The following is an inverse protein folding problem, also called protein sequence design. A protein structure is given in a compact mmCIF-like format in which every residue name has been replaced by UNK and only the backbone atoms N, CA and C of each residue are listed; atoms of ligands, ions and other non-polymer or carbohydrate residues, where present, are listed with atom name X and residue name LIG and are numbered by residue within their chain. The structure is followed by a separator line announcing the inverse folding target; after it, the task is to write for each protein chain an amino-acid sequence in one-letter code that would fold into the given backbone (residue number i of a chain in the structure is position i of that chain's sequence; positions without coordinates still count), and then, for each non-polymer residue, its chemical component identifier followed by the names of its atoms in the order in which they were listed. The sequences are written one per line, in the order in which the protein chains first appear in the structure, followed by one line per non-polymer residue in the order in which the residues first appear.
data_IF_694287860098
#
_entry.id   IF_694287860098
#
_cell.length_a   1.000
_cell.length_b   1.000
_cell.length_c   1.000
_cell.angle_alpha   90.00
_cell.angle_beta   90.00
_cell.angle_gamma   90.00
#
_symmetry.space_group_name_H-M   'P 1'
#
loop_
_entity.id
_entity.type
_entity.pdbx_description
1 polymer ?
#
# COMPACT_ATOMS: atom_id res chain seq x y z
N UNK A 1 -3.86 -2.34 13.43
CA UNK A 1 -5.34 -1.81 12.82
C UNK A 1 -5.98 -1.96 11.84
N UNK A 2 -5.13 -0.40 10.70
CA UNK A 2 -5.20 -0.39 9.32
C UNK A 2 -6.14 -1.42 8.52
N UNK A 3 -5.31 -2.72 8.19
CA UNK A 3 -5.59 -3.82 7.95
C UNK A 3 -6.17 -4.56 8.56
N UNK A 4 -7.28 -4.38 9.30
CA UNK A 4 -8.32 -5.50 10.02
C UNK A 4 -9.05 -4.37 8.81
N UNK A 5 -9.59 -3.14 9.36
CA UNK A 5 -10.54 -2.36 8.23
C UNK A 5 -10.50 -2.34 7.13
N UNK A 6 -9.70 -2.38 6.57
CA UNK A 6 -9.06 -2.60 5.15
C UNK A 6 -9.51 -3.69 4.31
N UNK A 7 -9.41 -5.09 5.17
CA UNK A 7 -10.13 -6.28 5.16
C UNK A 7 -11.61 -6.29 4.80
N UNK A 8 -12.30 -5.36 5.92
CA UNK A 8 -13.44 -5.55 6.16
C UNK A 8 -14.15 -4.88 5.27
N UNK A 9 -13.33 -4.01 4.57
CA UNK A 9 -13.86 -3.10 3.52
C UNK A 9 -14.10 -3.96 2.14
N UNK A 10 -12.59 -4.60 2.07
CA UNK A 10 -13.00 -5.95 0.75
C UNK A 10 -13.91 -6.78 1.18
N UNK A 11 -14.00 -7.54 2.49
CA UNK A 11 -15.38 -8.08 2.31
C UNK A 11 -16.91 -7.42 2.29
N UNK A 12 -17.02 -5.80 2.57
CA UNK A 12 -18.09 -5.35 2.27
C UNK A 12 -18.30 -5.13 0.77
N UNK A 13 -17.32 -4.60 -0.28
CA UNK A 13 -17.49 -4.95 -1.85
C UNK A 13 -17.81 -6.41 -2.08
N UNK A 14 -17.67 -7.49 -1.32
CA UNK A 14 -18.57 -8.80 -2.34
C UNK A 14 -19.60 -8.94 -1.21
N UNK A 15 -20.04 -8.82 -0.11
CA UNK A 15 -21.40 -8.88 0.80
C UNK A 15 -21.38 -7.41 2.06
N UNK A 16 -21.92 -6.14 1.20
CA UNK A 16 -22.69 -5.32 1.72
C UNK A 16 -23.76 -5.62 2.81
N UNK A 17 -23.10 -5.15 3.87
CA UNK A 17 -23.90 -5.27 5.27
C UNK A 17 -23.43 -3.79 5.45
N UNK A 18 -24.62 -3.66 6.01
CA UNK A 18 -24.67 -2.21 6.73
C UNK A 18 -23.96 -1.95 7.87
N UNK A 19 -23.35 -3.05 8.69
CA UNK A 19 -23.16 -3.35 9.63
C UNK A 19 -21.29 -3.41 9.88
N UNK A 20 -20.84 -3.74 8.82
CA UNK A 20 -19.55 -3.95 8.32
C UNK A 20 -19.56 -2.41 7.87
N UNK A 21 -20.02 -1.41 7.42
CA UNK A 21 -20.12 -0.19 6.98
C UNK A 21 -19.73 1.17 8.11
N UNK A 22 -21.18 0.71 9.22
CA UNK A 22 -20.96 1.29 10.45
C UNK A 22 -19.84 0.96 11.20
N UNK A 23 -19.41 -0.22 11.26
CA UNK A 23 -17.82 -0.48 12.26
C UNK A 23 -16.71 0.08 11.49
N UNK A 24 -16.88 0.36 10.38
CA UNK A 24 -15.63 0.56 9.81
C UNK A 24 -16.05 2.25 9.81
N UNK A 25 -16.82 2.78 9.55
CA UNK A 25 -17.27 3.98 9.76
C UNK A 25 -16.58 4.86 11.36
N UNK A 26 -17.41 4.06 12.41
CA UNK A 26 -17.30 4.23 14.02
C UNK A 26 -15.76 4.47 14.66
N UNK A 27 -15.38 3.10 13.62
CA UNK A 27 -13.81 3.41 13.98
C UNK A 27 -13.08 4.45 12.90
N UNK A 28 -13.41 4.84 11.96
CA UNK A 28 -12.32 6.16 11.07
C UNK A 28 -13.11 7.51 12.02
N UNK A 29 -14.12 7.20 12.12
CA UNK A 29 -14.93 8.83 13.15
C UNK A 29 -14.61 8.93 14.22
N UNK A 30 -14.28 7.82 15.10
CA UNK A 30 -13.83 7.83 16.60
C UNK A 30 -12.29 8.65 16.47
N UNK A 31 -11.20 7.76 15.38
CA UNK A 31 -9.86 8.40 15.13
C UNK A 31 -9.80 9.76 14.23
N UNK A 32 -10.64 10.12 14.38
CA UNK A 32 -10.90 11.65 13.49
C UNK A 32 -10.66 11.97 12.31
N UNK A 33 -10.67 10.19 11.63
CA UNK A 33 -10.14 10.28 10.27
C UNK A 33 -8.29 10.40 9.84
N UNK A 34 -7.71 10.60 10.89
CA UNK A 34 -6.62 10.83 11.53
C UNK A 34 -5.69 10.45 11.42
N UNK A 35 -4.55 9.74 11.09
CA UNK A 35 -2.86 8.88 11.28
C UNK A 35 -2.73 9.35 12.51
N UNK A 36 -1.50 7.82 13.47
CA UNK A 36 -1.31 7.88 14.73
C UNK A 36 -0.04 9.09 14.60
N UNK A 37 0.87 9.48 13.43
CA UNK A 37 1.87 10.00 13.55
C UNK A 37 1.50 11.29 12.63
N UNK A 38 0.16 11.69 12.67
CA UNK A 38 0.12 13.11 11.44
C UNK A 38 0.40 13.31 10.61
N UNK A 39 0.19 13.95 9.40
CA UNK A 39 0.02 13.97 8.21
C UNK A 39 1.35 14.26 7.52
N UNK A 40 2.37 14.37 8.61
CA UNK A 40 4.10 13.97 7.96
C UNK A 40 4.70 12.76 7.92
N UNK A 41 3.76 12.11 8.69
CA UNK A 41 4.27 10.51 8.82
C UNK A 41 5.27 10.05 7.48
N UNK A 42 6.11 9.32 7.34
CA UNK A 42 6.61 8.53 6.34
C UNK A 42 6.36 7.18 6.44
N UNK A 43 5.86 6.84 7.22
CA UNK A 43 5.76 5.28 7.69
C UNK A 43 4.54 4.81 7.29
N UNK A 44 4.84 3.57 6.50
CA UNK A 44 3.32 3.33 6.06
C UNK A 44 2.21 2.68 6.86
N UNK A 45 2.93 1.99 7.96
CA UNK A 45 2.03 1.04 8.66
C UNK A 45 0.66 2.67 9.38
N UNK A 46 0.89 3.56 9.41
CA UNK A 46 0.26 4.87 9.69
C UNK A 46 -0.55 4.90 9.04
N UNK A 47 0.18 5.27 7.89
CA UNK A 47 -1.04 5.95 6.04
C UNK A 47 -2.06 4.47 5.93
N UNK A 48 -1.70 3.07 6.49
CA UNK A 48 -2.61 1.77 6.02
C UNK A 48 -4.34 2.46 6.38
N UNK A 49 -4.03 3.11 7.69
CA UNK A 49 -5.86 3.71 7.17
C UNK A 49 -6.66 4.41 6.24
N UNK A 50 -5.85 4.39 5.35
CA UNK A 50 -5.39 5.78 4.74
C UNK A 50 -6.37 5.00 3.02
N UNK A 51 -6.55 3.45 3.24
CA UNK A 51 -7.05 2.98 2.40
C UNK A 51 -8.51 2.76 2.71
N UNK A 52 -9.13 2.76 4.17
CA UNK A 52 -10.15 2.54 4.62
C UNK A 52 -10.86 3.66 4.53
N UNK A 53 -10.36 4.36 4.90
CA UNK A 53 -10.97 6.21 4.23
C UNK A 53 -11.33 6.75 3.37
N UNK A 54 -10.71 6.54 2.17
CA UNK A 54 -10.72 6.65 0.78
C UNK A 54 -12.38 5.81 0.38
N UNK A 55 -12.05 4.69 0.72
CA UNK A 55 -13.51 3.45 0.19
C UNK A 55 -14.74 3.83 0.98
N UNK A 56 -14.56 3.99 2.19
CA UNK A 56 -15.63 5.03 3.37
C UNK A 56 -16.20 5.91 2.06
N UNK A 57 -15.31 7.44 2.02
CA UNK A 57 -15.21 8.14 1.23
C UNK A 57 -16.11 8.04 -0.07
N UNK A 58 -15.56 7.15 -0.83
CA UNK A 58 -15.86 6.61 -1.99
C UNK A 58 -17.84 6.08 -1.95
N UNK A 59 -17.86 5.18 -0.80
CA UNK A 59 -19.18 4.76 -0.76
C UNK A 59 -20.30 5.92 -0.26
N UNK A 60 -19.68 6.82 0.56
CA UNK A 60 -20.57 8.23 0.91
C UNK A 60 -20.42 9.10 1.48
N UNK A 61 -19.40 10.00 0.80
CA UNK A 61 -18.67 11.43 0.91
C UNK A 61 -19.56 12.31 2.13
N UNK A 62 -19.18 12.44 3.28
CA UNK A 62 -20.36 12.56 4.52
C UNK A 62 -19.44 13.91 4.51
N UNK A 63 -18.40 13.97 4.80
CA UNK A 63 -17.57 15.08 5.35
C UNK A 63 -15.88 15.25 4.69
N UNK A 64 -15.45 16.25 4.14
CA UNK A 64 -13.93 16.78 4.09
C UNK A 64 -13.40 15.86 4.85
N UNK A 65 -13.52 16.16 5.77
CA UNK A 65 -12.78 15.72 6.94
C UNK A 65 -12.05 13.99 6.82
N UNK A 66 -12.72 12.95 6.05
CA UNK A 66 -12.79 11.89 5.79
C UNK A 66 -11.20 11.66 5.00
N UNK A 67 -10.99 12.59 4.20
CA UNK A 67 -9.45 12.37 3.02
C UNK A 67 -8.66 13.53 3.66
N UNK A 68 -8.79 14.31 4.70
CA UNK A 68 -8.33 15.94 4.77
C UNK A 68 -6.52 15.58 5.10
N UNK A 69 -6.54 14.49 6.21
CA UNK A 69 -5.06 14.39 6.67
C UNK A 69 -4.56 12.96 5.50
N UNK A 70 -5.07 12.09 5.47
CA UNK A 70 -4.39 11.05 4.85
C UNK A 70 -4.12 11.49 3.19
N UNK A 71 -4.71 12.75 2.43
CA UNK A 71 -4.80 13.45 1.42
C UNK A 71 -3.34 14.21 1.57
N UNK A 72 -3.48 14.94 3.10
CA UNK A 72 -2.28 16.02 3.17
C UNK A 72 -0.81 15.06 3.09
N UNK A 73 -1.04 14.05 3.97
CA UNK A 73 -0.09 13.03 3.81
C UNK A 73 1.06 12.28 2.56
N UNK A 74 0.11 12.42 1.86
CA UNK A 74 0.26 11.28 0.48
C UNK A 74 0.67 12.64 -0.38
N UNK A 75 0.70 14.32 -0.16
CA UNK A 75 0.78 15.32 -0.85
C UNK A 75 1.99 15.60 -0.81
N UNK A 76 1.98 15.33 0.74
CA UNK A 76 3.73 15.60 1.08
C UNK A 76 4.72 14.93 0.54
N UNK A 77 4.51 13.58 0.51
CA UNK A 77 5.58 12.09 -0.50
C UNK A 77 5.51 12.30 -1.96
N UNK A 78 4.16 12.86 -2.25
CA UNK A 78 4.57 13.16 -3.61
C UNK A 78 5.37 14.83 -3.93
N UNK A 79 5.41 15.37 -3.15
CA UNK A 79 6.40 17.07 -3.53
C UNK A 79 7.53 16.98 -2.88
N UNK A 80 8.43 15.53 -2.27
CA UNK A 80 9.59 15.54 -2.03
C UNK A 80 10.18 14.43 -2.69
N UNK A 81 11.59 14.09 -3.47
CA UNK A 81 12.25 13.43 -4.38
C UNK A 81 12.11 12.45 -3.56
N UNK A 82 12.41 12.31 -2.12
CA UNK A 82 12.57 11.06 -1.33
C UNK A 82 11.77 10.11 -1.84
N UNK A 83 12.51 8.39 -2.18
CA UNK A 83 11.62 7.27 -2.43
C UNK A 83 12.05 6.20 -1.47
N UNK A 84 12.59 6.44 0.00
CA UNK A 84 13.24 5.29 0.06
C UNK A 84 12.58 5.09 1.44
N UNK A 85 11.40 5.27 1.67
CA UNK A 85 10.15 4.99 2.87
C UNK A 85 9.53 3.45 3.15
N UNK A 86 10.32 2.38 1.86
CA UNK A 86 9.16 1.47 2.11
C UNK A 86 10.32 0.57 2.04
N UNK A 87 10.98 0.51 3.48
CA UNK A 87 12.73 0.02 3.54
C UNK A 87 12.23 -1.59 4.08
N UNK A 88 10.42 -1.90 4.03
CA UNK A 88 10.21 -3.45 4.41
C UNK A 88 9.07 -3.81 3.07
N UNK A 89 8.85 -5.21 3.21
CA UNK A 89 7.86 -5.51 2.14
C UNK A 89 6.49 -5.33 2.71
N UNK A 90 5.81 -5.21 3.86
CA UNK A 90 4.81 -4.90 4.53
C UNK A 90 4.38 -3.63 4.08
N UNK A 91 5.57 -2.42 4.16
CA UNK A 91 4.98 -1.20 3.74
C UNK A 91 4.39 -1.03 2.36
N UNK A 92 4.60 -1.83 1.51
CA UNK A 92 4.21 -1.74 0.24
C UNK A 92 2.68 -1.68 0.38
N UNK A 93 1.93 -3.08 0.67
CA UNK A 93 0.54 -3.10 1.35
C UNK A 93 0.39 -2.35 1.89
N UNK A 94 0.81 -1.40 2.70
CA UNK A 94 0.70 -0.40 4.06
C UNK A 94 0.08 0.61 3.18
N UNK A 95 1.22 0.99 2.62
CA UNK A 95 1.22 2.45 1.65
C UNK A 95 0.47 2.77 -0.08
N UNK A 96 1.07 1.91 -0.70
CA UNK A 96 1.18 1.84 -2.08
C UNK A 96 -0.09 1.71 -2.57
N UNK A 97 -1.07 1.01 -2.31
CA UNK A 97 -2.75 1.14 -2.28
C UNK A 97 -3.26 2.45 -2.24
N UNK A 98 -2.54 3.00 -0.84
CA UNK A 98 -3.42 4.30 -1.08
C UNK A 98 -3.23 5.27 -1.70
N UNK A 99 -1.77 5.47 -2.22
CA UNK A 99 -1.50 6.15 -3.60
C UNK A 99 -2.41 5.63 -4.76
N UNK A 100 -2.53 4.86 -5.12
CA UNK A 100 -3.57 4.09 -5.58
C UNK A 100 -4.58 4.95 -5.92
N UNK A 101 -5.75 4.51 -4.68
CA UNK A 101 -6.91 5.04 -4.51
C UNK A 101 -6.96 6.66 -4.73
N UNK A 102 -6.02 7.26 -4.07
CA UNK A 102 -6.11 8.42 -4.27
C UNK A 102 -5.83 9.55 -5.44
N UNK A 103 -4.93 8.86 -6.30
CA UNK A 103 -4.73 9.18 -8.17
C UNK A 103 -6.04 8.53 -8.72
N UNK A 104 -6.72 7.79 -8.29
CA UNK A 104 -8.24 7.15 -9.05
C UNK A 104 -8.94 8.41 -8.71
N UNK A 105 -9.25 8.62 -7.14
CA UNK A 105 -10.39 9.44 -6.79
C UNK A 105 -10.11 10.78 -7.49
N UNK A 106 -8.47 11.43 -7.23
CA UNK A 106 -8.22 12.64 -8.06
C UNK A 106 -8.29 12.94 -9.43
N UNK A 107 -7.88 12.05 -10.00
CA UNK A 107 -7.32 11.89 -11.44
C UNK A 107 -5.77 12.79 -11.22
N UNK A 108 -5.16 12.86 -10.39
CA UNK A 108 -3.87 13.23 -10.40
C UNK A 108 -2.72 12.11 -10.32
N UNK A 109 -2.45 11.94 -11.54
CA UNK A 109 -1.35 10.93 -11.98
C UNK A 109 0.16 10.95 -11.12
N UNK A 110 0.60 12.32 -10.88
CA UNK A 110 1.36 12.34 -9.97
C UNK A 110 1.33 11.38 -8.56
N UNK A 111 0.21 10.62 -8.14
CA UNK A 111 0.12 9.69 -7.05
C UNK A 111 0.63 8.33 -7.54
N UNK A 112 0.33 7.92 -8.68
CA UNK A 112 1.05 6.95 -9.53
C UNK A 112 2.19 6.84 -9.97
N UNK A 113 3.04 7.89 -10.40
CA UNK A 113 4.38 8.54 -10.49
C UNK A 113 5.06 7.90 -9.21
N UNK A 114 4.80 8.54 -8.05
CA UNK A 114 4.86 8.62 -6.95
C UNK A 114 5.04 7.30 -6.23
N UNK A 115 3.97 6.76 -5.96
CA UNK A 115 3.78 5.07 -6.10
C UNK A 115 5.29 4.15 -6.84
N UNK A 116 5.64 4.47 -8.08
CA UNK A 116 5.72 3.58 -8.53
C UNK A 116 7.63 4.05 -8.41
N UNK A 117 7.88 4.76 -7.98
CA UNK A 117 9.10 5.59 -7.94
C UNK A 117 9.54 4.68 -6.71
N UNK A 118 8.72 4.75 -5.64
CA UNK A 118 9.05 4.24 -4.03
C UNK A 118 8.90 2.40 -4.37
N UNK A 119 8.05 1.90 -5.17
CA UNK A 119 7.95 0.24 -5.03
C UNK A 119 8.94 -0.18 -5.97
N UNK A 120 9.50 0.70 -6.79
CA UNK A 120 10.96 0.41 -7.72
C UNK A 120 12.34 0.78 -7.09
N UNK A 121 11.97 1.23 -5.92
CA UNK A 121 12.82 1.93 -5.20
C UNK A 121 13.41 0.34 -4.38
N UNK A 122 12.25 -0.20 -3.63
CA UNK A 122 12.43 -1.21 -2.84
C UNK A 122 12.61 -2.55 -3.36
N UNK A 123 12.05 -2.49 -4.91
CA UNK A 123 12.11 -4.13 -5.90
C UNK A 123 13.69 -3.89 -5.90
N UNK A 124 14.14 -3.10 -6.42
CA UNK A 124 15.30 -3.20 -7.40
C UNK A 124 17.09 -2.40 -6.65
N UNK A 125 16.63 -1.62 -5.70
CA UNK A 125 17.86 -0.65 -5.12
C UNK A 125 17.72 -1.00 -3.39
N UNK A 126 16.63 -1.24 -2.62
CA UNK A 126 17.05 -0.86 -1.52
C UNK A 126 17.78 -2.09 -1.02
N UNK A 127 19.00 -2.32 -0.17
CA UNK A 127 19.67 -3.46 0.33
C UNK A 127 20.20 -4.26 -1.18
N UNK A 128 20.48 -3.90 -1.93
CA UNK A 128 20.34 -4.43 -3.26
C UNK A 128 19.07 -4.94 -4.41
N UNK A 129 18.09 -4.77 -3.89
CA UNK A 129 16.96 -4.76 -4.39
C UNK A 129 16.07 -6.13 -3.80
N UNK A 130 15.03 -6.02 -3.01
CA UNK A 130 14.14 -6.91 -2.40
C UNK A 130 13.46 -7.77 -3.28
N UNK A 131 13.36 -7.61 -4.39
CA UNK A 131 12.28 -8.81 -5.24
C UNK A 131 13.41 -9.96 -5.51
N UNK A 132 13.97 -11.12 -5.25
CA UNK A 132 14.21 -12.48 -6.06
C UNK A 132 13.64 -12.29 -7.39
N UNK A 133 14.21 -12.08 -8.79
CA UNK A 133 13.42 -12.40 -10.38
C UNK A 133 13.55 -14.00 -10.36
N UNK A 134 14.38 -14.70 -9.73
CA UNK A 134 14.69 -16.58 -9.88
C UNK A 134 13.70 -17.23 -9.40
N UNK A 135 13.34 -16.70 -7.96
CA UNK A 135 12.57 -17.54 -7.23
C UNK A 135 10.79 -16.90 -6.64
N UNK A 136 10.85 -15.39 -7.79
CA UNK A 136 9.59 -15.06 -7.61
C UNK A 136 8.95 -14.47 -6.46
N UNK A 137 10.33 -14.30 -5.40
CA UNK A 137 9.62 -14.16 -4.00
C UNK A 137 10.87 -12.70 -3.50
N UNK A 138 10.14 -12.14 -2.73
CA UNK A 138 10.65 -10.62 -1.85
C UNK A 138 11.39 -11.45 -0.66
N UNK A 139 12.36 -11.07 -0.25
CA UNK A 139 13.40 -10.74 0.94
C UNK A 139 12.33 -9.89 2.03
N UNK A 140 12.02 -10.15 3.48
CA UNK A 140 11.43 -9.07 4.06
C UNK A 140 12.07 -7.16 3.86
N UNK A 141 13.29 -7.54 4.06
CA UNK A 141 13.95 -6.51 4.30
C UNK A 141 16.07 -6.30 3.55
N UNK A 142 16.15 -5.77 3.49
CA UNK A 142 17.80 -5.35 3.34
C UNK A 142 18.70 -6.59 4.45
N UNK A 143 18.02 -7.26 5.56
CA UNK A 143 19.20 -7.90 6.33
C UNK A 143 18.90 -9.06 5.70
N UNK A 144 17.99 -9.55 5.20
CA UNK A 144 17.51 -10.88 4.20
C UNK A 144 18.04 -10.86 3.32
N UNK A 145 18.22 -9.86 2.84
CA UNK A 145 18.53 -10.12 1.33
C UNK A 145 20.21 -11.12 0.89
N UNK A 146 21.18 -11.72 0.12
CA UNK A 146 22.10 -12.27 0.20
C UNK A 146 23.71 -11.51 0.59
N UNK A 147 23.70 -11.80 1.44
CA UNK A 147 25.05 -13.34 1.50
C UNK A 147 23.56 -14.06 2.42
N UNK A 148 22.53 -13.07 3.58
CA UNK A 148 21.95 -14.13 4.04
C UNK A 148 21.26 -15.25 3.80
N UNK A 149 21.47 -16.59 4.66
CA UNK A 149 20.75 -18.04 4.44
C UNK A 149 20.31 -18.45 5.97
N UNK A 150 19.13 -18.79 5.56
CA UNK A 150 18.59 -19.88 6.68
C UNK A 150 19.87 -21.16 7.47
N UNK A 151 19.81 -22.09 8.05
CA UNK A 151 20.39 -23.02 8.43
C UNK A 151 20.56 -23.55 7.74
N UNK A 152 19.65 -23.89 6.96
CA UNK A 152 19.54 -24.94 5.27
C UNK A 152 20.05 -24.43 4.48
N UNK A 153 20.94 -23.63 4.36
CA UNK A 153 21.88 -23.03 3.32
C UNK A 153 20.71 -22.35 2.23
N UNK A 154 19.09 -21.95 2.76
CA UNK A 154 18.40 -21.78 1.57
C UNK A 154 18.38 -19.90 1.60
N UNK A 155 17.49 -19.35 0.91
CA UNK A 155 17.03 -17.87 0.91
C UNK A 155 16.15 -17.74 2.01
N UNK A 156 16.02 -16.96 2.84
CA UNK A 156 15.31 -16.63 3.96
C UNK A 156 13.63 -15.62 3.60
N UNK A 157 12.48 -16.15 2.99
CA UNK A 157 11.40 -15.89 2.75
C UNK A 157 10.28 -15.55 3.48
N UNK A 158 10.02 -15.02 3.66
CA UNK A 158 8.70 -14.86 4.56
C UNK A 158 7.30 -14.50 4.19
N UNK A 159 6.65 -15.60 3.83
CA UNK A 159 5.27 -15.97 3.56
C UNK A 159 4.30 -14.86 3.81
N UNK A 160 4.11 -14.60 5.11
CA UNK A 160 3.06 -13.79 5.08
C UNK A 160 3.53 -12.36 4.18
N UNK A 161 4.70 -12.05 4.40
CA UNK A 161 5.32 -10.12 3.52
C UNK A 161 4.91 -11.04 2.45
N UNK A 162 5.19 -11.78 1.56
CA UNK A 162 5.29 -12.18 0.41
C UNK A 162 3.52 -11.61 0.06
N UNK A 163 2.52 -12.89 0.97
CA UNK A 163 1.16 -12.66 0.98
C UNK A 163 1.01 -11.18 0.67
N UNK A 164 1.44 -10.17 1.46
CA UNK A 164 1.43 -8.63 1.46
C UNK A 164 1.49 -8.30 0.35
N UNK A 165 2.45 -8.15 -0.24
CA UNK A 165 3.11 -7.62 -1.71
C UNK A 165 2.03 -8.13 -3.17
N UNK A 166 1.55 -9.79 -2.97
CA UNK A 166 0.90 -10.18 -4.01
C UNK A 166 -0.68 -9.61 -3.90
N UNK A 167 -1.07 -9.10 -2.52
CA UNK A 167 -2.41 -8.31 -2.24
C UNK A 167 -2.42 -7.16 -2.83
N UNK A 168 -1.27 -6.74 -2.73
CA UNK A 168 -1.24 -4.89 -2.96
C UNK A 168 -1.25 -4.66 -4.58
N UNK A 169 -0.21 -6.14 -5.03
CA UNK A 169 -0.33 -6.02 -6.76
C UNK A 169 -1.69 -5.55 -7.23
N UNK A 170 -2.70 -6.76 -6.86
CA UNK A 170 -4.29 -6.78 -6.85
C UNK A 170 -4.65 -5.58 -6.64
N UNK A 171 -4.69 -5.17 -5.82
CA UNK A 171 -5.38 -4.30 -5.07
C UNK A 171 -5.03 -2.77 -6.05
N UNK A 172 -3.85 -2.48 -6.47
CA UNK A 172 -2.99 -1.35 -7.31
C UNK A 172 -3.18 -2.02 -8.59
N UNK A 173 -3.09 -3.01 -8.98
CA UNK A 173 -4.14 -3.09 -10.52
C UNK A 173 -5.50 -3.22 -10.95
N UNK A 174 -6.48 -3.00 -9.64
CA UNK A 174 -7.51 -3.00 -10.04
C UNK A 174 -7.99 -1.35 -9.46
N UNK A 175 -7.00 -0.22 -9.30
CA UNK A 175 -7.59 0.81 -8.49
C UNK A 175 -6.90 1.59 -10.15
N UNK A 176 -5.79 1.52 -10.69
CA UNK A 176 -4.97 1.97 -11.75
C UNK A 176 -5.73 2.11 -13.03
N UNK A 177 -5.87 3.31 -13.54
CA UNK A 177 -6.15 3.26 -15.32
C UNK A 177 -5.63 1.93 -16.21
N UNK A 178 -6.46 1.41 -16.93
CA UNK A 178 -5.93 0.72 -17.96
C UNK A 178 -4.58 0.90 -18.45
N UNK A 179 -4.40 2.43 -19.10
CA UNK A 179 -3.25 3.06 -19.92
C UNK A 179 -2.58 3.39 -18.99
N UNK A 180 -2.39 3.55 -17.40
CA UNK A 180 -1.04 3.29 -16.40
C UNK A 180 -0.25 3.15 -16.74
N UNK A 181 1.30 4.17 -17.23
CA UNK A 181 2.35 3.19 -18.10
C UNK A 181 3.01 2.08 -17.15
N UNK A 182 3.06 2.14 -16.01
CA UNK A 182 4.00 0.76 -15.14
C UNK A 182 2.50 0.23 -14.81
N UNK A 183 1.33 -0.25 -15.15
CA UNK A 183 0.04 -1.22 -15.04
C UNK A 183 0.83 -2.54 -15.55
N UNK A 184 1.60 -2.42 -16.89
CA UNK A 184 2.04 -4.00 -16.95
C UNK A 184 3.38 -4.80 -16.11
N UNK A 185 4.16 -3.63 -15.46
CA UNK A 185 5.28 -4.16 -14.45
C UNK A 185 4.44 -4.62 -13.60
N UNK A 186 3.84 -4.11 -13.01
CA UNK A 186 2.94 -4.64 -11.47
C UNK A 186 2.03 -6.34 -11.63
N UNK A 187 1.85 -6.31 -13.24
CA UNK A 187 1.13 -7.10 -13.69
C UNK A 187 2.31 -8.58 -14.00
N UNK A 188 3.36 -7.97 -14.31
CA UNK A 188 4.66 -8.81 -14.37
C UNK A 188 4.95 -9.67 -13.04
N UNK A 189 5.20 -8.43 -12.25
CA UNK A 189 5.54 -9.15 -11.00
C UNK A 189 4.47 -9.65 -10.45
N UNK A 190 3.59 -9.87 -10.27
CA UNK A 190 1.92 -10.46 -9.94
C UNK A 190 2.27 -11.90 -9.88
N UNK A 191 2.15 -11.71 -11.78
CA UNK A 191 2.32 -13.28 -12.47
C UNK A 191 3.99 -13.74 -11.71
N UNK A 192 5.08 -13.23 -11.75
CA UNK A 192 6.51 -13.91 -11.31
C UNK A 192 6.18 -14.49 -9.97
N UNK A 193 5.37 -13.65 -9.17
CA UNK A 193 5.03 -14.19 -7.35
C UNK A 193 4.24 -15.54 -7.43
#
# INVERSE_FOLDING_TARGET
RGVYYEGLMELYKIFPKEEYYQYAYGWSDFHKWGMRNGTTTRNADDQCCGQTYIDLYNICPTSPAMLKDIKACMDMLVNTPQVDDWTWIDAIQMGMPVLAKLGKLTGNTAYFDKMWDMYAYSRNTHGGGLFNLKDGLWWRDADFVAPYKEPNGEDCYWSRGNGWVYAALVRVVNEIPKNEKHRADYIKDFITM
#
